data_IF_621607459622
#
_entry.id   IF_621607459622
#
_cell.length_a   1.000
_cell.length_b   1.000
_cell.length_c   1.000
_cell.angle_alpha   90.00
_cell.angle_beta   90.00
_cell.angle_gamma   90.00
#
_symmetry.space_group_name_H-M   'P 1'
#
loop_
_entity.id
_entity.type
_entity.pdbx_description
1 polymer ?
#
# COMPACT_ATOMS: atom_id res chain seq x y z
N UNK A 1 -73.40 -71.21 -44.90
CA UNK A 1 -72.79 -70.73 -43.69
C UNK A 1 -71.83 -71.80 -43.39
N UNK A 2 -70.35 -71.00 -43.48
CA UNK A 2 -69.03 -71.90 -43.39
C UNK A 2 -68.05 -71.98 -45.04
N UNK A 3 -67.34 -71.20 -45.51
CA UNK A 3 -65.99 -71.17 -45.34
C UNK A 3 -64.99 -72.14 -46.10
N UNK A 4 -64.68 -72.24 -47.63
CA UNK A 4 -63.16 -71.76 -47.43
C UNK A 4 -62.71 -71.83 -48.41
N UNK A 5 -61.47 -70.46 -48.37
CA UNK A 5 -60.38 -70.25 -49.26
C UNK A 5 -59.93 -71.25 -50.38
N UNK A 6 -59.49 -71.02 -51.53
CA UNK A 6 -58.16 -70.70 -52.29
C UNK A 6 -58.09 -69.84 -53.39
N UNK A 7 -56.84 -68.87 -53.79
CA UNK A 7 -55.93 -68.80 -52.78
C UNK A 7 -55.67 -67.71 -54.18
N UNK A 8 -54.61 -66.40 -53.62
CA UNK A 8 -54.06 -65.43 -54.89
C UNK A 8 -53.24 -64.93 -53.73
N UNK A 9 -51.78 -65.04 -54.87
CA UNK A 9 -50.35 -64.85 -55.01
C UNK A 9 -50.49 -63.21 -54.58
N UNK A 10 -49.81 -63.19 -53.44
CA UNK A 10 -49.04 -61.63 -53.19
C UNK A 10 -47.72 -61.85 -52.80
N UNK A 11 -46.61 -61.08 -54.19
CA UNK A 11 -45.24 -61.14 -53.45
C UNK A 11 -45.08 -59.57 -52.96
N UNK A 12 -44.54 -60.48 -51.61
CA UNK A 12 -44.15 -59.63 -50.74
C UNK A 12 -42.61 -59.17 -51.76
N UNK A 13 -42.30 -57.87 -51.69
CA UNK A 13 -41.17 -57.26 -52.09
C UNK A 13 -40.23 -57.10 -51.00
N UNK A 14 -39.22 -58.31 -50.36
CA UNK A 14 -38.50 -57.04 -49.41
C UNK A 14 -37.01 -56.74 -49.92
N UNK A 15 -37.35 -55.37 -49.64
CA UNK A 15 -36.11 -55.06 -49.83
C UNK A 15 -35.26 -54.62 -48.70
N UNK A 16 -33.69 -55.32 -48.94
CA UNK A 16 -32.88 -55.16 -47.24
C UNK A 16 -33.18 -53.97 -46.66
N UNK A 17 -33.60 -54.10 -45.57
CA UNK A 17 -33.86 -52.73 -44.39
C UNK A 17 -32.22 -52.47 -44.23
N UNK A 18 -31.53 -51.80 -44.66
CA UNK A 18 -30.00 -50.83 -43.99
C UNK A 18 -30.14 -50.29 -42.87
N UNK A 19 -30.51 -51.16 -41.71
CA UNK A 19 -30.27 -51.11 -40.28
C UNK A 19 -28.55 -50.90 -40.09
N UNK A 20 -27.46 -50.00 -40.47
CA UNK A 20 -26.82 -49.58 -40.41
C UNK A 20 -26.26 -49.48 -38.71
N UNK A 21 -25.01 -49.89 -38.13
CA UNK A 21 -25.22 -49.77 -36.79
C UNK A 21 -24.80 -48.17 -36.39
N UNK A 22 -25.56 -47.65 -35.57
CA UNK A 22 -24.95 -46.67 -34.75
C UNK A 22 -24.04 -46.59 -33.84
N UNK A 23 -22.77 -47.25 -34.52
CA UNK A 23 -21.33 -46.94 -33.97
C UNK A 23 -20.89 -45.53 -33.72
N UNK A 24 -21.26 -44.85 -34.53
CA UNK A 24 -20.88 -42.94 -34.23
C UNK A 24 -21.23 -42.18 -33.30
N UNK A 25 -22.27 -42.39 -33.01
CA UNK A 25 -22.90 -41.50 -31.91
C UNK A 25 -22.30 -41.87 -30.56
N UNK A 26 -21.62 -42.84 -29.72
CA UNK A 26 -20.90 -43.31 -29.09
C UNK A 26 -19.21 -42.78 -28.65
N UNK A 27 -18.59 -42.14 -29.88
CA UNK A 27 -17.55 -41.67 -29.88
C UNK A 27 -17.46 -40.22 -29.91
N UNK A 28 -18.59 -39.53 -30.50
CA UNK A 28 -18.73 -38.01 -29.94
C UNK A 28 -19.09 -38.09 -28.87
N UNK A 29 -20.25 -38.79 -28.19
CA UNK A 29 -20.89 -38.31 -26.60
C UNK A 29 -19.48 -38.62 -25.47
N UNK A 30 -18.33 -39.35 -26.01
CA UNK A 30 -17.55 -39.91 -25.32
C UNK A 30 -16.57 -38.87 -25.03
N UNK A 31 -15.92 -38.07 -26.22
CA UNK A 31 -15.25 -36.65 -27.16
C UNK A 31 -15.74 -35.80 -25.98
N UNK A 32 -17.25 -35.54 -26.05
CA UNK A 32 -17.93 -34.60 -24.88
C UNK A 32 -17.66 -34.33 -23.68
N UNK A 33 -18.09 -36.08 -23.30
CA UNK A 33 -17.60 -36.03 -21.55
C UNK A 33 -16.09 -35.57 -21.32
N UNK A 34 -15.20 -36.00 -22.26
CA UNK A 34 -13.88 -35.81 -21.56
C UNK A 34 -13.56 -34.35 -22.13
N UNK A 35 -13.99 -33.33 -22.68
CA UNK A 35 -13.91 -32.27 -23.03
C UNK A 35 -14.61 -31.65 -21.53
N UNK A 36 -15.73 -32.27 -21.56
CA UNK A 36 -16.64 -31.04 -20.29
C UNK A 36 -16.07 -31.08 -18.96
N UNK A 37 -14.96 -32.65 -18.70
CA UNK A 37 -14.33 -33.49 -17.84
C UNK A 37 -13.32 -32.21 -17.69
N UNK A 38 -12.25 -31.99 -19.03
CA UNK A 38 -11.21 -31.04 -18.86
C UNK A 38 -11.54 -30.17 -18.29
N UNK A 39 -12.66 -29.30 -19.37
CA UNK A 39 -13.09 -27.71 -19.03
C UNK A 39 -13.84 -27.47 -17.35
N UNK A 40 -14.00 -28.55 -16.82
CA UNK A 40 -14.37 -28.41 -15.23
C UNK A 40 -13.32 -29.04 -14.66
N UNK A 41 -12.44 -29.36 -15.36
CA UNK A 41 -11.25 -29.44 -14.28
C UNK A 41 -10.28 -27.93 -13.91
N UNK A 42 -10.46 -27.48 -15.64
CA UNK A 42 -9.85 -26.28 -15.80
C UNK A 42 -10.56 -25.33 -14.73
N UNK A 43 -11.89 -24.68 -14.74
CA UNK A 43 -12.67 -23.85 -13.81
C UNK A 43 -12.43 -24.51 -12.09
N UNK A 44 -12.32 -25.44 -12.09
CA UNK A 44 -11.86 -26.06 -10.63
C UNK A 44 -10.20 -25.62 -9.88
N UNK A 45 -9.80 -25.90 -11.13
CA UNK A 45 -8.27 -25.32 -10.92
C UNK A 45 -8.06 -23.48 -10.79
N UNK A 46 -8.57 -23.10 -11.32
CA UNK A 46 -8.45 -21.48 -11.19
C UNK A 46 -9.46 -21.16 -10.06
N UNK A 47 -10.42 -21.81 -9.78
CA UNK A 47 -11.01 -21.06 -8.33
C UNK A 47 -10.15 -21.56 -7.38
N UNK A 48 -9.19 -22.82 -7.11
CA UNK A 48 -8.62 -22.99 -5.82
C UNK A 48 -7.31 -22.33 -6.36
N UNK A 49 -6.66 -21.62 -7.29
CA UNK A 49 -5.06 -20.72 -7.60
C UNK A 49 -5.99 -18.76 -6.62
N UNK A 50 -7.00 -18.66 -7.16
CA UNK A 50 -7.66 -17.05 -6.58
C UNK A 50 -7.94 -17.08 -4.98
N UNK A 51 -8.44 -18.52 -4.91
CA UNK A 51 -9.15 -18.28 -3.07
C UNK A 51 -7.62 -18.62 -2.29
N UNK A 52 -6.61 -18.70 -2.91
CA UNK A 52 -5.17 -18.69 -2.43
C UNK A 52 -4.83 -17.33 -2.02
N UNK A 53 -4.89 -16.63 -3.30
CA UNK A 53 -4.59 -15.42 -2.93
C UNK A 53 -5.26 -14.07 -2.30
N UNK A 54 -6.62 -14.47 -2.38
CA UNK A 54 -7.56 -13.49 -1.42
C UNK A 54 -7.32 -14.07 -0.12
N UNK A 55 -6.90 -15.04 0.64
CA UNK A 55 -6.74 -15.48 1.95
C UNK A 55 -5.18 -14.53 2.21
N UNK A 56 -4.46 -14.79 1.48
CA UNK A 56 -3.09 -13.93 1.60
C UNK A 56 -3.55 -12.52 1.95
N UNK A 57 -3.96 -11.87 0.99
CA UNK A 57 -4.28 -10.22 1.07
C UNK A 57 -5.13 -10.00 1.99
N UNK A 58 -6.32 -10.62 2.74
CA UNK A 58 -6.81 -10.62 3.94
C UNK A 58 -5.93 -11.16 5.32
N UNK A 59 -4.99 -11.70 4.90
CA UNK A 59 -3.92 -11.58 6.25
C UNK A 59 -3.04 -10.90 6.38
N UNK A 60 -2.18 -10.48 5.08
CA UNK A 60 -1.36 -8.99 5.02
C UNK A 60 -2.27 -7.41 5.65
N UNK A 61 -3.34 -7.48 5.32
CA UNK A 61 -4.33 -6.29 5.69
C UNK A 61 -4.46 -6.29 7.02
N UNK A 62 -4.80 -7.57 7.72
CA UNK A 62 -5.25 -7.39 9.02
C UNK A 62 -3.29 -7.40 10.05
N UNK A 63 -2.53 -8.10 9.17
CA UNK A 63 -1.12 -8.46 9.90
C UNK A 63 -0.78 -6.20 9.96
N UNK A 64 -0.97 -5.45 8.95
CA UNK A 64 -1.30 -4.29 8.93
C UNK A 64 -1.87 -3.23 9.82
N UNK A 65 -2.86 -3.51 10.14
CA UNK A 65 -4.15 -3.26 10.85
C UNK A 65 -3.67 -3.75 12.25
N UNK A 66 -3.04 -4.73 12.75
CA UNK A 66 -2.35 -5.03 13.93
C UNK A 66 -0.97 -4.43 14.40
N UNK A 67 -0.34 -4.16 13.64
CA UNK A 67 1.15 -3.55 13.53
C UNK A 67 0.72 -2.07 13.79
N UNK A 68 -0.04 -1.21 12.98
CA UNK A 68 -0.62 0.24 13.32
C UNK A 68 -1.31 0.57 14.70
N UNK A 69 -2.49 -0.70 15.12
CA UNK A 69 -2.44 -0.65 16.56
C UNK A 69 -1.99 -0.30 17.61
N UNK A 70 -0.85 -1.32 17.38
CA UNK A 70 0.09 -1.66 18.40
C UNK A 70 1.43 -0.40 18.14
N UNK A 71 1.42 0.28 17.01
CA UNK A 71 2.26 1.88 17.36
C UNK A 71 1.14 2.70 18.01
N UNK A 72 0.05 2.60 17.56
CA UNK A 72 -0.71 3.65 18.40
C UNK A 72 -0.86 3.24 20.15
N UNK A 73 -0.88 1.93 20.41
CA UNK A 73 -0.66 1.73 21.72
C UNK A 73 0.55 2.01 22.11
N UNK A 74 1.55 1.57 21.73
CA UNK A 74 3.01 2.67 22.44
C UNK A 74 3.01 4.15 22.45
N UNK A 75 2.63 4.72 21.08
CA UNK A 75 2.84 6.36 21.51
C UNK A 75 1.43 6.57 22.78
N UNK A 76 0.26 6.00 22.57
CA UNK A 76 -0.35 6.33 24.02
C UNK A 76 0.16 5.98 25.52
N UNK A 77 1.26 5.15 26.03
CA UNK A 77 2.04 4.57 26.67
C UNK A 77 2.90 5.96 26.87
N UNK A 78 3.86 6.20 25.64
CA UNK A 78 4.36 7.16 25.76
C UNK A 78 4.03 8.40 26.25
N UNK A 79 3.10 8.86 26.39
CA UNK A 79 1.98 10.30 26.24
C UNK A 79 1.78 10.17 27.47
N UNK A 80 1.30 8.54 28.17
CA UNK A 80 1.14 8.66 29.81
C UNK A 80 2.24 8.62 30.92
N UNK A 81 3.45 7.82 30.19
CA UNK A 81 4.67 8.24 30.44
C UNK A 81 5.27 9.83 31.08
N UNK A 82 4.85 10.59 29.66
CA UNK A 82 5.73 12.05 29.69
C UNK A 82 4.36 12.54 30.79
N UNK A 83 3.15 12.22 30.90
CA UNK A 83 1.82 13.19 31.90
C UNK A 83 3.26 12.52 33.52
N UNK A 84 3.20 11.38 33.70
CA UNK A 84 3.09 10.87 34.55
C UNK A 84 4.62 11.51 35.24
N UNK A 85 4.83 12.67 36.04
CA UNK A 85 6.32 13.03 36.12
C UNK A 85 7.15 12.18 37.67
N UNK A 86 6.24 11.10 38.06
CA UNK A 86 7.39 10.22 38.98
C UNK A 86 8.39 9.31 37.94
N UNK A 87 7.72 8.57 36.52
CA UNK A 87 8.16 7.65 35.90
C UNK A 87 9.41 7.76 34.87
N UNK A 88 9.48 9.15 34.25
CA UNK A 88 10.41 10.37 33.26
C UNK A 88 11.88 9.40 33.58
N UNK A 89 12.83 8.98 34.91
CA UNK A 89 13.76 8.37 34.84
C UNK A 89 13.75 6.74 34.49
N UNK A 90 12.33 6.12 34.16
CA UNK A 90 12.11 5.15 33.06
C UNK A 90 12.62 5.29 31.71
N UNK A 91 12.16 7.01 30.85
CA UNK A 91 12.78 7.39 30.04
C UNK A 91 13.58 8.18 29.74
N UNK A 92 14.76 7.48 29.60
CA UNK A 92 15.65 8.15 29.24
C UNK A 92 15.66 9.43 28.23
N UNK A 93 14.91 10.36 28.60
CA UNK A 93 14.74 11.41 27.67
C UNK A 93 15.87 12.28 26.95
N UNK A 94 16.11 12.17 26.03
CA UNK A 94 17.54 12.56 25.02
C UNK A 94 18.54 11.90 24.73
N UNK A 95 18.46 10.75 25.16
CA UNK A 95 19.02 9.21 24.89
C UNK A 95 18.47 8.11 23.37
N UNK A 96 19.33 7.52 22.94
CA UNK A 96 19.06 6.32 22.20
C UNK A 96 18.49 5.04 23.13
N UNK A 97 18.32 5.04 23.93
CA UNK A 97 17.64 4.02 24.66
C UNK A 97 16.01 4.59 24.59
N UNK A 98 15.38 3.97 23.80
CA UNK A 98 13.85 4.15 24.58
C UNK A 98 13.63 3.29 25.21
N UNK A 99 11.97 2.93 25.36
CA UNK A 99 11.58 1.88 26.42
C UNK A 99 11.04 0.70 25.31
N UNK A 100 10.92 -0.61 25.79
CA UNK A 100 10.13 -1.84 24.73
C UNK A 100 8.99 -1.71 25.72
N UNK A 101 7.92 -2.48 25.28
CA UNK A 101 6.86 -2.82 25.64
C UNK A 101 6.26 -4.13 25.23
N UNK A 102 5.48 -5.06 25.45
CA UNK A 102 5.22 -6.13 25.05
C UNK A 102 3.59 -6.70 25.39
N UNK A 103 3.23 -6.27 24.65
CA UNK A 103 1.03 -6.72 24.46
C UNK A 103 1.24 -8.25 23.93
N UNK A 104 0.52 -9.35 25.57
CA UNK A 104 -0.01 -9.93 25.24
C UNK A 104 1.12 -11.40 23.48
N UNK A 105 2.05 -10.93 23.84
CA UNK A 105 2.80 -11.93 22.95
C UNK A 105 2.80 -11.78 21.70
N UNK A 106 2.00 -10.38 21.42
CA UNK A 106 1.60 -9.89 19.85
C UNK A 106 2.69 -9.13 19.33
N UNK A 107 3.59 -8.97 19.98
CA UNK A 107 4.91 -8.11 19.28
C UNK A 107 5.62 -7.11 20.50
N UNK A 108 7.01 -6.80 20.20
CA UNK A 108 7.85 -6.26 20.93
C UNK A 108 7.86 -4.91 20.24
N UNK A 109 7.01 -3.93 20.65
CA UNK A 109 7.41 -2.46 20.25
C UNK A 109 8.39 -1.92 21.59
N UNK A 110 9.33 -1.33 20.00
CA UNK A 110 10.28 -0.15 21.12
C UNK A 110 9.91 1.18 20.45
N UNK A 111 10.29 1.94 21.91
CA UNK A 111 9.56 3.53 21.57
C UNK A 111 10.81 3.95 22.00
N UNK A 112 11.11 5.25 21.15
CA UNK A 112 11.80 6.19 21.49
C UNK A 112 11.58 7.33 21.32
N UNK A 113 11.78 8.35 22.67
CA UNK A 113 11.68 9.95 22.45
C UNK A 113 12.95 10.80 22.63
N UNK A 114 12.84 12.18 21.85
CA UNK A 114 13.26 12.80 21.66
C UNK A 114 12.80 14.16 21.91
N UNK A 115 13.23 14.57 22.58
CA UNK A 115 13.30 16.55 22.65
C UNK A 115 13.87 17.11 21.35
N UNK A 116 12.74 18.00 20.67
CA UNK A 116 12.82 18.85 19.38
C UNK A 116 13.42 20.34 20.24
N UNK A 117 12.90 20.59 21.47
CA UNK A 117 13.45 21.38 21.76
C UNK A 117 15.02 22.50 21.29
N UNK A 118 15.83 21.74 21.25
CA UNK A 118 17.12 22.46 20.64
C UNK A 118 16.93 22.57 19.32
N UNK A 119 15.90 22.16 18.23
CA UNK A 119 16.60 22.15 16.59
C UNK A 119 16.10 23.20 16.16
N UNK A 120 16.71 23.86 15.18
CA UNK A 120 16.08 24.94 14.03
C UNK A 120 14.93 24.41 13.21
N UNK A 121 13.64 25.11 13.86
CA UNK A 121 12.62 25.24 13.19
C UNK A 121 12.73 25.90 11.78
N UNK A 122 12.77 24.96 10.56
CA UNK A 122 13.00 25.32 8.81
C UNK A 122 11.71 26.11 8.82
N UNK A 123 10.70 26.33 9.48
CA UNK A 123 9.53 26.76 9.12
C UNK A 123 9.28 28.58 9.07
N UNK A 124 9.99 29.04 10.26
CA UNK A 124 10.03 30.06 11.06
C UNK A 124 11.36 30.52 11.41
N UNK A 125 12.28 29.70 11.31
CA UNK A 125 14.04 30.32 11.58
C UNK A 125 14.25 31.37 10.97
N UNK A 126 14.90 32.38 10.88
CA UNK A 126 15.22 33.26 10.60
C UNK A 126 16.49 33.16 9.17
N UNK A 127 16.55 33.78 7.85
CA UNK A 127 17.64 33.61 7.09
C UNK A 127 19.12 33.45 7.68
N UNK A 128 19.38 34.83 8.60
CA UNK A 128 20.65 34.51 9.40
C UNK A 128 21.09 33.40 9.92
N UNK A 129 20.08 32.65 10.62
CA UNK A 129 20.16 31.47 11.64
C UNK A 129 19.96 30.46 10.81
N UNK A 130 19.61 30.23 9.35
CA UNK A 130 19.72 28.78 8.79
C UNK A 130 21.21 29.16 7.49
N UNK A 131 21.46 30.14 7.70
CA UNK A 131 22.83 30.54 6.93
C UNK A 131 24.06 30.10 7.92
N UNK A 132 23.64 30.40 9.35
CA UNK A 132 24.95 30.31 10.10
C UNK A 132 24.69 28.93 10.27
N UNK A 133 23.47 27.85 10.57
CA UNK A 133 23.80 26.70 11.01
C UNK A 133 24.23 25.88 9.93
N UNK A 134 23.93 26.34 8.78
CA UNK A 134 24.80 25.65 7.27
C UNK A 134 26.06 25.72 7.28
N UNK A 135 26.62 26.76 7.85
CA UNK A 135 28.12 26.68 7.73
C UNK A 135 28.89 26.13 9.01
N UNK A 136 28.16 26.73 9.76
CA UNK A 136 28.68 25.25 11.06
C UNK A 136 28.54 24.07 11.09
N UNK A 137 27.56 23.54 10.72
CA UNK A 137 27.54 22.18 10.20
C UNK A 137 28.76 21.66 8.98
N UNK A 138 29.46 22.41 8.21
CA UNK A 138 30.45 22.40 7.24
C UNK A 138 30.32 22.88 5.75
N UNK A 139 28.93 23.31 5.22
CA UNK A 139 28.34 23.50 4.45
C UNK A 139 29.65 25.00 4.00
N UNK A 140 29.83 25.01 2.50
CA UNK A 140 30.41 26.06 1.30
C UNK A 140 29.68 26.91 1.83
N UNK A 141 30.14 28.88 2.01
CA UNK A 141 29.43 29.81 2.30
C UNK A 141 28.24 29.95 0.86
N UNK A 142 28.68 29.36 -0.29
CA UNK A 142 28.15 29.50 -1.41
C UNK A 142 26.89 28.36 -1.31
N UNK A 143 26.82 27.06 -0.85
CA UNK A 143 26.18 26.41 -0.46
C UNK A 143 24.94 26.34 0.52
N UNK A 144 25.89 27.30 1.84
CA UNK A 144 24.95 27.87 2.73
C UNK A 144 23.77 28.61 2.25
N UNK A 145 24.18 29.53 1.44
CA UNK A 145 23.45 30.75 0.69
C UNK A 145 22.12 29.75 0.37
N UNK A 146 22.24 28.60 -0.91
CA UNK A 146 21.72 28.08 -1.52
C UNK A 146 20.74 27.18 -0.75
N UNK A 147 21.28 26.42 0.13
CA UNK A 147 20.50 26.09 1.41
C UNK A 147 19.17 26.60 2.01
N UNK A 148 19.56 28.28 1.96
CA UNK A 148 18.60 29.33 3.10
C UNK A 148 17.98 29.78 2.00
N UNK A 149 17.93 29.92 1.17
CA UNK A 149 17.30 30.48 -0.20
C UNK A 149 16.52 29.34 -0.71
N UNK A 150 16.48 28.63 -0.68
CA UNK A 150 15.74 27.10 -1.26
C UNK A 150 14.79 27.08 0.11
N UNK A 151 15.11 27.06 1.34
CA UNK A 151 14.02 26.48 2.60
C UNK A 151 13.26 27.77 2.89
N UNK A 152 13.65 29.05 2.39
CA UNK A 152 12.72 30.16 2.28
C UNK A 152 11.91 30.05 1.44
N UNK A 153 12.29 30.15 -0.43
CA UNK A 153 11.55 29.67 -1.07
C UNK A 153 10.13 28.80 -1.14
N UNK A 154 10.81 27.56 -0.32
CA UNK A 154 9.93 26.56 0.19
C UNK A 154 8.70 26.58 1.18
N UNK A 155 8.94 27.83 2.10
CA UNK A 155 7.92 28.42 2.73
C UNK A 155 6.64 29.21 2.22
N UNK A 156 7.34 30.31 1.26
CA UNK A 156 6.64 30.86 0.79
C UNK A 156 5.26 29.97 -0.27
N UNK A 157 6.08 29.16 -0.82
CA UNK A 157 4.84 28.50 -2.29
C UNK A 157 4.13 27.70 -1.16
N UNK A 158 4.75 27.26 0.22
CA UNK A 158 3.65 26.18 0.92
C UNK A 158 2.35 27.06 0.98
N UNK A 159 3.05 28.82 2.04
CA UNK A 159 1.74 29.27 2.07
C UNK A 159 1.32 29.95 1.18
N UNK A 160 1.57 29.86 0.02
CA UNK A 160 0.62 30.39 -1.64
C UNK A 160 -0.29 29.18 -1.72
N UNK A 161 0.05 27.77 -1.67
CA UNK A 161 -0.67 26.91 -1.64
C UNK A 161 -2.01 26.76 -0.71
N UNK A 162 -1.55 26.71 0.83
CA UNK A 162 -2.38 26.69 1.66
C UNK A 162 -3.46 27.81 1.63
N UNK A 163 -3.09 28.93 1.09
CA UNK A 163 -4.31 29.91 0.83
C UNK A 163 -5.08 30.23 -0.14
N UNK A 164 -4.93 29.13 -1.04
CA UNK A 164 -6.51 28.29 -2.11
C UNK A 164 -6.91 27.57 -1.56
N UNK A 165 -7.05 27.11 -0.26
CA UNK A 165 -7.39 25.80 0.48
C UNK A 165 -8.61 26.85 1.50
N UNK A 166 -9.86 27.49 0.29
CA UNK A 166 -10.68 27.85 1.06
C UNK A 166 -11.50 27.05 2.46
N UNK A 167 -11.22 27.68 3.45
CA UNK A 167 -11.82 27.04 4.76
C UNK A 167 -13.53 26.89 4.69
N UNK A 168 -14.33 26.70 3.68
CA UNK A 168 -15.60 25.94 3.77
C UNK A 168 -15.66 24.47 3.21
N UNK A 169 -14.86 23.63 3.85
CA UNK A 169 -14.90 21.84 3.00
C UNK A 169 -14.64 21.09 3.84
N UNK A 170 -15.54 21.22 5.08
CA UNK A 170 -15.59 19.51 5.13
C UNK A 170 -16.62 18.68 4.30
N UNK A 171 -15.77 18.01 3.94
CA UNK A 171 -16.68 17.29 2.93
C UNK A 171 -15.67 17.12 0.97
N UNK A 172 -15.10 16.20 1.03
CA UNK A 172 -14.50 15.93 0.10
C UNK A 172 -12.92 16.42 -0.06
N UNK A 173 -12.14 15.93 0.38
CA UNK A 173 -10.43 15.78 -0.08
C UNK A 173 -11.14 15.27 -2.09
N UNK A 174 -10.25 16.81 -2.63
CA UNK A 174 -10.02 15.80 -4.30
C UNK A 174 -9.06 14.65 -4.04
N UNK A 175 -9.09 13.73 -4.74
CA UNK A 175 -7.93 12.34 -4.79
C UNK A 175 -6.83 13.40 -5.15
N UNK A 176 -5.86 13.49 -4.50
CA UNK A 176 -5.14 13.71 -5.19
C UNK A 176 -4.49 12.77 -6.23
N UNK A 177 -3.80 13.78 -7.55
CA UNK A 177 -4.00 12.56 -8.56
C UNK A 177 -1.84 12.02 -7.84
N UNK A 178 -1.97 10.40 -8.06
CA UNK A 178 -0.81 10.21 -7.07
C UNK A 178 0.77 9.96 -7.88
N UNK A 179 0.50 10.75 -9.21
CA UNK A 179 1.45 11.32 -9.83
C UNK A 179 2.59 12.43 -9.20
N UNK A 180 3.64 10.97 -8.68
CA UNK A 180 4.37 11.49 -8.00
C UNK A 180 5.52 12.53 -9.31
N UNK A 181 5.78 13.45 -8.84
CA UNK A 181 7.01 14.54 -9.99
C UNK A 181 7.57 14.29 -9.37
N UNK A 182 8.78 13.98 -10.33
CA UNK A 182 9.83 13.08 -9.85
C UNK A 182 11.04 14.36 -8.81
N UNK A 183 10.48 15.30 -9.07
CA UNK A 183 10.91 17.29 -8.21
C UNK A 183 10.22 17.78 -7.39
N UNK A 184 9.16 17.84 -7.37
CA UNK A 184 8.09 18.42 -6.84
C UNK A 184 8.52 18.79 -5.38
N UNK A 185 8.97 20.56 -5.50
CA UNK A 185 8.58 21.20 -4.37
C UNK A 185 7.48 20.74 -3.44
N UNK A 186 7.68 20.60 -2.07
CA UNK A 186 6.35 20.82 -1.66
C UNK A 186 5.06 21.93 -1.54
N UNK A 187 4.16 21.15 -1.58
CA UNK A 187 2.70 22.09 -1.73
C UNK A 187 2.23 22.37 -0.47
N UNK A 188 3.38 22.47 0.59
CA UNK A 188 2.85 22.82 2.07
C UNK A 188 4.29 23.31 3.06
N UNK A 189 4.05 24.07 3.78
CA UNK A 189 5.38 24.24 4.88
C UNK A 189 5.87 23.10 5.44
N UNK A 190 7.02 22.90 5.17
CA UNK A 190 8.30 21.75 5.84
C UNK A 190 7.66 20.66 6.96
N UNK A 191 7.21 19.41 6.05
CA UNK A 191 6.18 19.00 6.84
C UNK A 191 7.34 17.48 7.83
N UNK A 192 8.03 17.29 6.78
CA UNK A 192 8.86 15.95 7.37
C UNK A 192 10.58 16.45 6.96
N UNK A 193 11.68 15.80 8.18
CA UNK A 193 12.75 16.04 7.76
C UNK A 193 13.63 15.64 6.47
N UNK A 194 13.00 14.77 5.80
CA UNK A 194 13.31 13.88 4.69
C UNK A 194 13.34 14.74 3.33
N UNK A 195 12.11 16.17 3.58
CA UNK A 195 11.61 16.96 2.33
C UNK A 195 12.60 17.46 2.37
N UNK A 196 14.30 17.62 3.24
CA UNK A 196 15.53 18.74 2.88
C UNK A 196 16.31 18.08 2.02
N UNK A 197 16.31 16.68 1.73
CA UNK A 197 16.63 15.77 0.73
C UNK A 197 16.77 16.08 -0.33
N UNK A 198 15.63 16.98 -0.61
CA UNK A 198 15.14 17.58 -2.11
C UNK A 198 15.32 18.83 -2.57
N UNK A 199 16.37 19.56 -1.76
CA UNK A 199 16.42 20.69 -1.82
C UNK A 199 17.86 20.54 -2.95
N UNK A 200 17.81 21.43 -4.18
CA UNK A 200 18.54 21.87 -5.06
C UNK A 200 19.99 22.03 -4.40
N UNK A 201 21.15 21.25 -4.88
CA UNK A 201 22.25 21.36 -4.54
C UNK A 201 22.60 20.81 -3.11
N UNK A 202 21.76 20.04 -2.59
CA UNK A 202 22.20 19.28 -1.24
C UNK A 202 22.83 17.76 -1.75
N UNK A 203 24.11 17.67 -1.65
CA UNK A 203 24.40 16.48 -1.78
C UNK A 203 23.97 15.16 -0.31
N UNK A 204 24.21 14.13 -0.55
CA UNK A 204 24.20 13.17 0.13
C UNK A 204 24.74 13.26 1.92
N UNK A 205 26.43 13.91 1.37
CA UNK A 205 27.08 14.24 2.08
C UNK A 205 26.36 15.71 3.13
N UNK A 206 26.20 16.56 2.31
CA UNK A 206 25.54 17.58 3.05
C UNK A 206 24.41 17.65 3.63
N UNK A 207 23.43 16.51 2.86
CA UNK A 207 22.47 16.14 4.09
C UNK A 207 22.57 15.45 5.13
N UNK A 208 23.56 14.35 5.37
CA UNK A 208 24.03 13.38 6.43
C UNK A 208 24.32 14.77 7.39
N UNK A 209 25.13 15.63 6.95
CA UNK A 209 25.76 16.95 8.00
C UNK A 209 24.15 17.66 8.55
N UNK A 210 23.46 17.65 7.68
CA UNK A 210 22.46 18.93 8.48
C UNK A 210 21.45 17.92 9.18
N UNK A 211 21.15 16.58 9.20
CA UNK A 211 20.66 15.97 10.18
C UNK A 211 21.53 14.66 10.49
N UNK A 212 22.12 15.44 12.09
CA UNK A 212 22.26 14.48 12.82
C UNK A 212 21.45 13.62 13.46
#
# INVERSE_FOLDING_TARGET
MVDKMTGSHKTKATGPSYAGPMAGQRGVALLLAVWAVILLGGLVGGLLMTGSSEVRLARNLIAVEKAQNLAEAGINRAILLLLSSDDLAELELGGAAGFTLRLDDAAEIAVTIRDSCGQIDLNWAPAPLLSAYAVAVGLSPASARQFTEAVIAGREDGHRSSGNLSPSGFGQLPALPQVAVPNAIPVAPWQTRRDIARLPGIGPRELAALLP
#
